data_IF_966129620937
#
_entry.id   IF_966129620937
#
_cell.length_a   1.000
_cell.length_b   1.000
_cell.length_c   1.000
_cell.angle_alpha   90.00
_cell.angle_beta   90.00
_cell.angle_gamma   90.00
#
_symmetry.space_group_name_H-M   'P 1'
#
loop_
_entity.id
_entity.type
_entity.pdbx_description
1 polymer ?
#
# COMPACT_ATOMS: atom_id res chain seq x y z
N UNK A 1 -23.57 -2.55 5.54
CA UNK A 1 -22.37 -2.85 4.59
C UNK A 1 -21.05 -2.83 5.17
N UNK A 2 -20.00 -3.65 5.16
CA UNK A 2 -18.95 -3.25 6.02
C UNK A 2 -17.96 -2.34 5.52
N UNK A 3 -17.76 -1.06 5.52
CA UNK A 3 -16.93 -0.05 4.62
C UNK A 3 -15.52 -0.46 5.13
N UNK A 4 -14.70 -1.06 4.22
CA UNK A 4 -13.34 -0.91 4.05
C UNK A 4 -12.84 -0.20 4.16
N UNK A 5 -11.60 0.23 5.80
CA UNK A 5 -10.74 1.18 5.85
C UNK A 5 -9.65 1.13 5.37
N UNK A 6 -9.31 2.67 4.87
CA UNK A 6 -8.01 2.42 4.58
C UNK A 6 -6.64 2.48 5.61
N UNK A 7 -5.87 1.68 5.57
CA UNK A 7 -4.75 1.07 6.25
C UNK A 7 -3.41 2.38 6.13
N UNK A 8 -3.18 2.30 4.88
CA UNK A 8 -1.88 2.33 4.39
C UNK A 8 -2.25 2.82 2.77
N UNK A 9 -1.43 3.82 2.47
CA UNK A 9 -1.06 4.17 1.00
C UNK A 9 0.31 4.82 0.75
N UNK A 10 0.92 3.45 -0.10
CA UNK A 10 2.35 3.96 -0.86
C UNK A 10 2.35 4.10 -2.19
N UNK A 11 3.30 4.78 -2.28
CA UNK A 11 3.96 5.30 -3.73
C UNK A 11 4.91 4.70 -3.60
N UNK A 12 5.70 3.76 -4.45
CA UNK A 12 7.09 3.27 -4.58
C UNK A 12 7.66 3.18 -6.04
N UNK A 13 8.59 3.68 -5.98
CA UNK A 13 9.55 4.16 -7.53
C UNK A 13 10.70 3.24 -7.39
N UNK A 14 10.56 2.32 -8.17
CA UNK A 14 12.07 1.76 -8.55
C UNK A 14 13.03 2.81 -9.28
N UNK A 15 14.19 1.97 -9.45
CA UNK A 15 15.38 2.67 -9.80
C UNK A 15 16.49 2.19 -10.12
N UNK A 16 17.63 2.21 -11.04
CA UNK A 16 18.21 1.79 -11.21
C UNK A 16 19.54 1.79 -10.14
N UNK A 17 19.97 3.04 -9.62
CA UNK A 17 20.54 3.63 -8.37
C UNK A 17 20.53 4.98 -7.59
N UNK A 18 20.02 4.71 -6.25
CA UNK A 18 20.02 6.11 -5.54
C UNK A 18 21.08 6.03 -5.12
N UNK A 19 21.32 7.56 -4.10
CA UNK A 19 22.05 7.77 -3.00
C UNK A 19 21.24 8.01 -1.78
N UNK A 20 20.89 6.82 -0.45
CA UNK A 20 20.22 6.77 0.36
C UNK A 20 20.81 8.12 1.66
N UNK A 21 22.37 8.31 1.22
CA UNK A 21 22.96 9.40 2.13
C UNK A 21 22.41 11.07 1.69
N UNK A 22 21.57 11.23 0.77
CA UNK A 22 20.89 12.34 -0.02
C UNK A 22 19.64 12.28 0.93
N UNK A 23 18.96 11.93 1.19
CA UNK A 23 18.06 11.94 1.78
C UNK A 23 18.27 11.90 3.57
N UNK A 24 17.64 13.35 3.72
CA UNK A 24 17.62 14.07 5.33
C UNK A 24 17.01 14.97 5.31
N UNK A 25 16.14 15.72 6.24
CA UNK A 25 15.09 16.93 6.66
C UNK A 25 15.71 17.82 6.01
N UNK A 26 16.80 18.36 6.06
CA UNK A 26 17.52 19.22 5.48
C UNK A 26 17.31 19.35 4.14
N UNK A 27 17.92 18.31 3.61
CA UNK A 27 17.79 18.19 2.07
C UNK A 27 16.46 18.44 1.35
N UNK A 28 15.27 17.61 2.07
CA UNK A 28 13.91 18.06 1.34
C UNK A 28 13.38 18.83 1.59
N UNK A 29 13.95 20.20 2.68
CA UNK A 29 13.27 21.23 3.41
C UNK A 29 13.52 22.11 2.44
N UNK A 30 15.36 22.01 1.83
CA UNK A 30 16.12 22.90 0.95
C UNK A 30 15.55 22.73 -0.57
N UNK A 31 15.18 22.01 -0.72
CA UNK A 31 14.49 21.09 -1.86
C UNK A 31 13.10 21.79 -2.51
N UNK A 32 12.51 21.90 -1.38
CA UNK A 32 10.90 22.44 -0.98
C UNK A 32 9.91 20.91 -1.48
N UNK A 33 10.78 19.61 -1.36
CA UNK A 33 9.99 18.78 -1.47
C UNK A 33 8.97 18.47 -0.36
N UNK A 34 9.37 18.73 1.17
CA UNK A 34 7.98 19.11 2.00
C UNK A 34 8.07 20.46 2.54
N UNK A 35 6.97 20.80 2.98
CA UNK A 35 6.97 22.06 3.21
C UNK A 35 7.54 22.70 4.35
N UNK A 36 7.97 23.37 4.72
CA UNK A 36 9.15 23.94 6.18
C UNK A 36 8.28 23.95 7.54
N UNK A 37 6.84 23.89 7.45
CA UNK A 37 6.49 23.37 8.73
C UNK A 37 6.21 21.62 9.49
N UNK A 38 6.62 20.84 8.47
CA UNK A 38 6.46 19.74 8.50
C UNK A 38 6.96 19.13 10.08
N UNK A 39 6.65 18.79 10.76
CA UNK A 39 7.43 18.70 12.29
C UNK A 39 8.45 16.92 11.68
N UNK A 40 9.52 16.89 12.37
CA UNK A 40 9.65 15.50 11.69
C UNK A 40 10.08 14.49 13.21
N UNK A 41 9.32 13.46 13.32
CA UNK A 41 9.50 12.35 14.24
C UNK A 41 10.68 11.21 14.04
N UNK A 42 11.10 11.23 12.63
CA UNK A 42 12.28 10.29 12.82
C UNK A 42 12.96 10.35 11.81
N UNK A 43 14.38 10.28 12.26
CA UNK A 43 14.92 10.49 11.11
C UNK A 43 16.48 9.13 10.83
N UNK A 44 16.65 8.29 9.98
CA UNK A 44 17.67 7.08 9.93
C UNK A 44 18.80 7.96 8.89
N UNK A 45 19.75 8.03 8.83
CA UNK A 45 20.42 7.87 7.44
C UNK A 45 21.65 7.20 7.69
N UNK A 46 21.79 5.95 7.09
CA UNK A 46 22.92 5.14 6.59
C UNK A 46 23.36 4.67 5.21
N UNK A 47 24.65 4.24 5.14
CA UNK A 47 24.77 3.94 3.71
C UNK A 47 23.98 3.31 2.62
N UNK A 48 22.78 2.08 3.38
CA UNK A 48 22.56 1.24 2.81
C UNK A 48 20.71 2.04 2.89
N UNK A 49 20.26 3.05 3.47
CA UNK A 49 19.04 2.99 3.87
C UNK A 49 19.39 4.39 4.58
N UNK A 50 17.83 5.79 4.18
CA UNK A 50 17.66 6.62 4.56
C UNK A 50 16.41 6.47 4.96
N UNK A 51 15.64 7.17 6.09
CA UNK A 51 14.29 7.46 6.28
C UNK A 51 14.42 8.57 7.12
N UNK A 52 13.05 9.24 7.01
CA UNK A 52 12.59 10.32 7.31
C UNK A 52 11.17 10.28 7.79
N UNK A 53 9.99 10.50 8.28
CA UNK A 53 9.24 10.11 9.06
C UNK A 53 8.61 11.22 9.65
N UNK A 54 7.29 11.52 9.52
CA UNK A 54 7.27 13.10 9.71
C UNK A 54 5.60 13.07 11.03
N UNK A 55 5.17 13.88 11.57
CA UNK A 55 4.23 13.62 13.11
C UNK A 55 3.07 13.48 12.57
N UNK A 56 2.76 13.99 10.88
CA UNK A 56 1.35 13.78 10.51
C UNK A 56 1.61 12.18 9.72
N UNK A 57 2.48 11.34 10.00
CA UNK A 57 2.20 10.21 9.31
C UNK A 57 2.91 9.92 8.06
N UNK A 58 3.65 11.12 7.22
CA UNK A 58 4.19 10.83 6.15
C UNK A 58 5.56 10.10 6.53
N UNK A 59 5.72 8.97 5.54
CA UNK A 59 7.12 8.90 6.06
C UNK A 59 7.82 8.43 4.28
N UNK A 60 9.46 9.24 4.05
CA UNK A 60 10.35 9.03 3.49
C UNK A 60 11.19 7.94 3.36
N UNK A 61 11.69 7.35 2.30
CA UNK A 61 12.04 6.08 2.54
C UNK A 61 13.20 5.49 1.15
N UNK A 62 14.45 5.46 1.24
CA UNK A 62 15.11 5.61 -0.34
C UNK A 62 16.61 4.35 0.29
N UNK A 63 16.13 3.52 -0.59
CA UNK A 63 17.31 2.68 -0.28
C UNK A 63 18.27 2.52 -1.85
N UNK A 64 18.76 1.54 -1.90
CA UNK A 64 19.82 1.51 -3.47
C UNK A 64 19.03 1.46 -4.65
N UNK A 65 18.28 0.57 -4.95
CA UNK A 65 17.14 1.04 -5.94
C UNK A 65 16.05 1.34 -6.01
N UNK A 66 15.47 1.88 -4.82
CA UNK A 66 13.71 2.19 -4.77
C UNK A 66 13.56 3.10 -3.41
N UNK A 67 12.52 4.63 -3.96
CA UNK A 67 12.04 5.36 -3.05
C UNK A 67 10.99 4.86 -2.62
N UNK A 68 10.28 4.84 -1.83
CA UNK A 68 9.41 4.68 -0.90
C UNK A 68 8.32 6.11 -0.34
N UNK A 69 6.95 6.44 -0.38
CA UNK A 69 6.30 7.35 0.28
C UNK A 69 5.03 7.17 0.91
N UNK A 70 5.16 6.81 2.03
CA UNK A 70 4.13 6.19 2.91
C UNK A 70 2.76 7.57 3.67
N UNK A 71 2.09 7.31 3.23
CA UNK A 71 0.97 7.57 4.37
C UNK A 71 0.74 6.85 5.37
N UNK A 72 1.20 6.66 6.76
CA UNK A 72 1.35 5.80 7.48
C UNK A 72 -0.16 5.58 8.22
N UNK A 73 -0.64 6.61 8.08
CA UNK A 73 -2.19 7.10 8.93
C UNK A 73 -2.91 7.78 7.81
N UNK A 74 -3.34 7.48 6.88
CA UNK A 74 -3.91 8.56 5.81
C UNK A 74 -5.24 9.29 6.90
N UNK A 75 -5.93 8.94 7.54
CA UNK A 75 -7.09 9.49 8.12
C UNK A 75 -6.48 10.75 8.50
N UNK A 76 -4.96 10.88 8.66
CA UNK A 76 -4.58 12.33 9.47
C UNK A 76 -4.41 13.09 8.40
N UNK A 77 -3.46 12.86 7.36
CA UNK A 77 -3.12 13.75 6.31
C UNK A 77 -3.96 13.33 4.72
N UNK A 78 -3.65 14.90 3.65
CA UNK A 78 -4.30 14.78 3.08
C UNK A 78 -3.52 14.02 1.42
N UNK A 79 -3.54 12.63 2.07
CA UNK A 79 -2.57 11.89 1.05
C UNK A 79 -2.78 11.73 -0.50
N UNK A 80 -4.07 11.87 -0.97
CA UNK A 80 -4.11 12.04 -2.60
C UNK A 80 -3.53 13.08 -2.98
N UNK A 81 -3.35 14.86 -2.35
CA UNK A 81 -2.59 15.02 -3.06
C UNK A 81 -1.37 15.08 -2.81
N UNK A 82 -0.90 14.79 -1.35
CA UNK A 82 0.39 14.91 -0.26
C UNK A 82 1.32 14.39 -1.14
N UNK A 83 0.98 13.17 -1.25
CA UNK A 83 2.09 11.67 -1.66
C UNK A 83 2.13 12.08 -3.28
N UNK A 84 1.50 12.17 -4.12
CA UNK A 84 1.84 12.76 -5.43
C UNK A 84 2.64 13.89 -5.66
N UNK A 85 2.42 14.88 -4.99
CA UNK A 85 2.97 16.27 -4.71
C UNK A 85 4.53 15.57 -4.21
N UNK A 86 5.02 15.04 -3.05
CA UNK A 86 5.90 14.62 -2.63
C UNK A 86 7.02 14.09 -3.69
N UNK A 87 6.11 12.84 -4.37
CA UNK A 87 6.92 11.63 -5.16
C UNK A 87 7.54 12.53 -6.20
N UNK A 88 6.59 13.79 -6.92
CA UNK A 88 6.89 13.77 -8.45
C UNK A 88 7.78 15.28 -8.14
N UNK A 89 8.17 15.65 -6.88
CA UNK A 89 9.12 17.03 -6.47
C UNK A 89 10.25 16.45 -6.45
N UNK A 90 10.54 14.83 -5.93
CA UNK A 90 11.89 14.03 -5.45
C UNK A 90 11.92 14.16 -6.47
N UNK A 91 11.26 13.23 -7.83
CA UNK A 91 12.09 12.90 -8.70
C UNK A 91 12.43 13.82 -9.79
N UNK A 92 11.57 15.18 -9.89
CA UNK A 92 12.17 16.62 -10.19
C UNK A 92 13.39 17.17 -10.00
N UNK A 93 13.58 16.66 -8.43
CA UNK A 93 14.92 17.49 -8.03
C UNK A 93 16.18 16.34 -7.83
N UNK A 94 16.08 15.14 -8.41
CA UNK A 94 16.77 13.82 -8.67
C UNK A 94 17.07 13.67 -10.29
N UNK A 95 16.68 14.71 -10.88
CA UNK A 95 16.34 14.16 -12.83
C UNK A 95 17.35 13.40 -13.22
N UNK A 96 18.61 12.65 -13.07
CA UNK A 96 19.46 12.30 -12.60
C UNK A 96 19.50 10.16 -12.82
N UNK A 97 18.46 10.48 -11.75
CA UNK A 97 18.36 8.99 -11.24
C UNK A 97 17.63 8.35 -12.25
N UNK A 98 18.36 7.20 -12.98
CA UNK A 98 17.02 6.67 -13.69
C UNK A 98 15.69 5.75 -12.78
N UNK A 99 14.29 6.00 -13.15
CA UNK A 99 13.38 5.80 -12.59
C UNK A 99 12.97 4.69 -13.23
N UNK A 100 12.54 3.27 -13.21
CA UNK A 100 12.05 2.56 -13.91
C UNK A 100 10.28 1.81 -14.14
N UNK A 101 10.25 1.69 -12.64
CA UNK A 101 8.83 1.66 -12.44
C UNK A 101 8.31 2.72 -11.31
N UNK A 102 6.72 2.67 -10.95
CA UNK A 102 6.19 2.85 -9.54
C UNK A 102 4.85 1.80 -9.41
N UNK A 103 4.93 1.50 -8.30
CA UNK A 103 3.86 0.65 -7.54
C UNK A 103 3.20 1.36 -6.85
N UNK A 104 1.83 1.52 -6.74
CA UNK A 104 0.90 2.38 -6.01
C UNK A 104 0.03 1.12 -5.28
N UNK A 105 0.35 1.35 -4.01
CA UNK A 105 0.07 0.34 -2.51
C UNK A 105 -0.87 1.00 -2.04
N UNK A 106 -1.94 -0.24 -1.45
CA UNK A 106 -3.10 -0.07 -0.68
C UNK A 106 -3.22 -1.29 0.39
N UNK A 107 -3.60 -0.73 1.47
CA UNK A 107 -3.72 -1.70 2.51
C UNK A 107 -5.34 -0.98 2.96
N UNK A 108 -6.46 -2.38 3.09
CA UNK A 108 -7.48 -2.02 3.73
C UNK A 108 -8.13 -2.70 4.50
N UNK A 109 -8.93 -2.62 5.42
CA UNK A 109 -9.42 -3.84 6.65
C UNK A 109 -10.69 -3.79 6.60
N UNK A 110 -11.39 -4.60 7.36
CA UNK A 110 -12.18 -4.43 7.33
C UNK A 110 -12.48 -4.42 9.04
N UNK A 111 -13.87 -4.12 9.42
CA UNK A 111 -13.86 -4.10 10.85
C UNK A 111 -13.46 -5.28 11.66
N UNK A 112 -12.55 -5.26 12.70
CA UNK A 112 -12.69 -6.36 14.04
C UNK A 112 -13.87 -6.91 14.26
N UNK A 113 -13.46 -8.57 14.18
CA UNK A 113 -13.99 -9.50 14.64
C UNK A 113 -13.56 -10.91 15.32
N UNK A 114 -13.76 -11.99 15.56
CA UNK A 114 -12.99 -13.10 15.72
C UNK A 114 -12.36 -13.37 14.85
N UNK A 115 -11.28 -14.47 15.36
CA UNK A 115 -10.40 -14.90 14.53
C UNK A 115 -11.15 -15.83 13.62
N UNK A 116 -11.59 -16.84 14.47
CA UNK A 116 -12.30 -17.79 14.08
C UNK A 116 -13.62 -17.34 12.89
N UNK A 117 -13.91 -16.35 13.34
CA UNK A 117 -15.29 -15.86 12.53
C UNK A 117 -14.90 -15.09 10.79
N UNK A 118 -13.24 -14.28 10.96
CA UNK A 118 -12.72 -13.97 9.92
C UNK A 118 -12.59 -15.03 9.08
N UNK A 119 -11.95 -16.22 9.86
CA UNK A 119 -11.16 -17.11 8.39
C UNK A 119 -12.38 -18.21 8.06
N UNK A 120 -13.69 -18.27 8.75
CA UNK A 120 -14.33 -18.79 8.21
C UNK A 120 -15.11 -18.19 7.29
N UNK A 121 -15.60 -16.40 7.53
CA UNK A 121 -15.65 -15.64 6.38
C UNK A 121 -15.21 -15.60 4.79
N UNK A 122 -13.50 -15.69 5.03
CA UNK A 122 -13.05 -16.13 4.14
C UNK A 122 -13.52 -16.83 3.11
N UNK A 123 -12.84 -18.13 4.04
CA UNK A 123 -13.15 -19.32 3.37
C UNK A 123 -14.74 -19.52 2.32
N UNK A 124 -15.53 -19.15 3.37
CA UNK A 124 -16.81 -19.57 2.90
C UNK A 124 -17.02 -18.61 1.70
N UNK A 125 -16.84 -17.44 1.92
CA UNK A 125 -17.11 -16.53 0.89
C UNK A 125 -16.39 -16.66 -0.69
N UNK A 126 -15.24 -17.55 -0.48
CA UNK A 126 -14.24 -17.33 -1.84
C UNK A 126 -13.69 -18.21 -2.44
N UNK A 127 -14.26 -19.41 -1.75
CA UNK A 127 -13.54 -21.11 -1.74
C UNK A 127 -14.72 -21.98 -1.85
N UNK A 128 -14.93 -22.59 -3.08
CA UNK A 128 -15.83 -23.77 -3.43
C UNK A 128 -15.44 -24.76 -2.25
N UNK A 129 -16.10 -25.34 -1.88
CA UNK A 129 -16.29 -26.42 -0.67
C UNK A 129 -16.09 -27.78 -1.82
N UNK A 130 -14.84 -28.65 -1.44
CA UNK A 130 -14.45 -29.71 -2.07
C UNK A 130 -13.98 -30.65 -0.75
N UNK A 131 -13.51 -32.16 -1.23
CA UNK A 131 -13.45 -33.15 -0.36
C UNK A 131 -12.02 -32.58 0.51
N UNK A 132 -10.98 -31.76 -0.34
CA UNK A 132 -10.16 -31.52 0.17
C UNK A 132 -10.42 -30.70 1.79
N UNK A 133 -11.17 -29.52 1.89
CA UNK A 133 -11.86 -29.27 3.09
C UNK A 133 -11.70 -29.40 4.41
N UNK A 134 -11.19 -30.99 4.49
CA UNK A 134 -11.99 -31.66 5.19
C UNK A 134 -10.34 -32.74 5.71
N UNK A 135 -9.23 -32.41 4.79
CA UNK A 135 -8.34 -32.78 4.59
C UNK A 135 -7.51 -33.01 5.54
N UNK A 136 -7.22 -34.17 6.69
CA UNK A 136 -6.02 -34.19 7.84
C UNK A 136 -7.16 -33.76 8.57
N UNK A 137 -6.90 -32.46 9.62
CA UNK A 137 -7.56 -31.76 10.92
C UNK A 137 -8.55 -30.38 9.97
N UNK A 138 -8.49 -30.65 9.04
CA UNK A 138 -9.71 -29.65 8.53
C UNK A 138 -8.81 -28.15 7.69
N UNK A 139 -9.04 -27.44 6.99
CA UNK A 139 -8.90 -25.96 6.62
C UNK A 139 -9.05 -25.19 7.77
N UNK A 140 -7.58 -24.80 8.06
CA UNK A 140 -7.89 -23.39 9.44
C UNK A 140 -7.82 -22.13 8.95
N UNK A 141 -7.28 -21.53 7.80
CA UNK A 141 -7.12 -20.19 7.12
C UNK A 141 -6.56 -20.56 5.46
N UNK A 142 -7.13 -19.46 4.87
CA UNK A 142 -6.55 -19.68 3.87
C UNK A 142 -6.06 -17.77 2.93
N UNK A 143 -5.43 -17.63 2.08
CA UNK A 143 -5.12 -16.32 0.94
C UNK A 143 -5.38 -16.31 0.05
N UNK A 144 -6.33 -15.53 -0.27
CA UNK A 144 -6.53 -15.47 -2.21
C UNK A 144 -5.94 -14.41 -2.65
N UNK A 145 -4.91 -14.58 -3.70
CA UNK A 145 -4.19 -13.79 -4.16
C UNK A 145 -4.84 -13.76 -5.88
N UNK A 146 -5.47 -12.20 -6.46
CA UNK A 146 -5.62 -12.23 -7.73
C UNK A 146 -4.74 -11.52 -8.27
N UNK A 147 -4.01 -11.75 -9.65
CA UNK A 147 -3.36 -11.21 -11.05
C UNK A 147 -3.93 -10.94 -11.88
N UNK A 148 -3.93 -9.53 -12.18
CA UNK A 148 -4.71 -9.21 -13.25
C UNK A 148 -3.40 -8.35 -14.44
N UNK A 149 -2.73 -9.08 -15.07
CA UNK A 149 -1.69 -9.15 -15.71
C UNK A 149 -1.86 -8.76 -17.18
N UNK A 150 -3.44 -9.30 -17.98
CA UNK A 150 -3.64 -9.18 -19.06
C UNK A 150 -3.60 -7.29 -19.91
N UNK A 151 -3.26 -6.32 -18.93
CA UNK A 151 -2.97 -4.83 -19.09
C UNK A 151 -2.28 -3.91 -18.60
N UNK A 152 -1.58 -3.15 -18.86
CA UNK A 152 -1.07 -2.07 -17.46
C UNK A 152 -2.12 -0.91 -17.68
N UNK A 153 -1.88 -0.14 -16.08
CA UNK A 153 -1.29 -1.21 -15.19
C UNK A 153 -1.30 -2.71 -14.53
N UNK A 154 -0.63 -3.21 -14.71
CA UNK A 154 -1.03 -4.73 -13.23
C UNK A 154 -1.17 -4.18 -12.50
N UNK A 155 -2.22 -5.17 -11.20
CA UNK A 155 -2.92 -5.50 -10.68
C UNK A 155 -2.26 -6.77 -9.81
N UNK A 156 -2.16 -6.61 -8.90
CA UNK A 156 -2.18 -7.64 -7.99
C UNK A 156 -2.77 -7.44 -6.53
N UNK A 157 -3.80 -8.31 -6.40
CA UNK A 157 -4.81 -8.29 -5.46
C UNK A 157 -4.76 -9.45 -3.91
N UNK A 158 -4.15 -9.09 -2.80
CA UNK A 158 -4.31 -9.96 -1.68
C UNK A 158 -5.17 -10.04 -0.99
N UNK A 159 -6.41 -10.80 -0.56
CA UNK A 159 -6.98 -11.01 0.49
C UNK A 159 -6.61 -12.17 1.58
N UNK A 160 -6.36 -11.97 2.66
CA UNK A 160 -6.32 -12.50 4.01
C UNK A 160 -6.83 -12.21 5.34
N UNK A 161 -6.76 -12.98 6.46
CA UNK A 161 -7.09 -12.94 7.42
C UNK A 161 -5.88 -11.72 8.37
N UNK A 162 -5.54 -11.15 9.15
CA UNK A 162 -4.63 -10.70 9.98
C UNK A 162 -5.16 -11.02 11.83
N UNK A 163 -4.08 -11.54 12.35
CA UNK A 163 -4.60 -11.93 13.40
C UNK A 163 -3.43 -10.92 14.91
N UNK A 164 -4.08 -10.27 15.51
CA UNK A 164 -3.41 -9.06 16.41
C UNK A 164 -4.01 -9.58 17.80
N UNK A 165 -3.39 -9.64 18.96
CA UNK A 165 -3.06 -9.85 19.94
C UNK A 165 -2.92 -8.27 20.67
N UNK A 166 -4.22 -7.87 21.45
CA UNK A 166 -4.55 -6.92 22.36
C UNK A 166 -3.51 -7.13 23.42
N UNK A 167 -2.61 -5.85 24.53
CA UNK A 167 -2.21 -5.90 25.81
C UNK A 167 -2.90 -6.73 27.02
N UNK A 168 -3.99 -6.24 26.44
CA UNK A 168 -5.48 -7.51 27.09
C UNK A 168 -5.56 -8.52 27.14
N UNK A 169 -4.27 -9.50 26.15
CA UNK A 169 -4.82 -11.06 25.98
C UNK A 169 -5.55 -11.30 24.80
N UNK A 170 -6.49 -10.43 24.62
CA UNK A 170 -7.93 -10.72 23.39
C UNK A 170 -7.12 -10.49 22.13
N UNK A 171 -7.52 -11.74 21.62
CA UNK A 171 -7.33 -11.79 20.28
C UNK A 171 -8.42 -11.41 18.90
N UNK A 172 -8.18 -10.74 18.51
CA UNK A 172 -9.05 -10.52 17.11
C UNK A 172 -8.90 -10.74 15.78
N UNK A 173 -9.44 -10.36 14.91
CA UNK A 173 -9.05 -10.42 13.33
C UNK A 173 -9.73 -9.94 12.64
N UNK A 174 -9.16 -8.94 11.64
CA UNK A 174 -9.32 -8.68 10.49
C UNK A 174 -9.22 -8.91 8.96
N UNK A 175 -10.12 -9.19 8.22
CA UNK A 175 -10.30 -9.51 6.78
C UNK A 175 -9.43 -8.22 6.27
N UNK A 176 -7.56 -8.72 5.86
CA UNK A 176 -7.39 -7.17 5.30
C UNK A 176 -7.20 -7.42 3.50
N UNK A 177 -7.35 -5.97 3.02
CA UNK A 177 -7.12 -6.42 1.46
C UNK A 177 -5.74 -5.24 1.23
N UNK A 178 -4.94 -6.39 0.10
CA UNK A 178 -3.81 -5.56 0.45
C UNK A 178 -3.78 -5.31 -1.61
N UNK A 179 -3.51 -4.14 -2.30
CA UNK A 179 -3.56 -3.77 -3.34
C UNK A 179 -1.98 -3.42 -4.23
N UNK A 180 -1.37 -3.57 -5.43
CA UNK A 180 -0.42 -3.02 -5.59
C UNK A 180 -1.11 -3.21 -7.49
N UNK A 181 -0.33 -1.77 -7.67
CA UNK A 181 -0.57 -1.31 -9.16
C UNK A 181 0.30 -1.03 -10.17
N UNK A 182 1.22 -1.59 -10.54
CA UNK A 182 2.36 -1.71 -10.64
C UNK A 182 2.92 -1.54 -12.50
N UNK A 183 3.39 -0.30 -12.88
CA UNK A 183 3.43 0.40 -13.91
C UNK A 183 4.94 0.57 -14.13
N UNK A 184 5.61 -0.42 -15.11
CA UNK A 184 6.73 0.20 -15.74
C UNK A 184 7.13 1.30 -16.80
N UNK A 185 8.21 2.00 -16.66
CA UNK A 185 8.53 2.63 -17.81
C UNK A 185 10.04 3.37 -18.14
N UNK A 186 9.89 3.55 -19.46
CA UNK A 186 11.41 3.67 -19.37
C UNK A 186 12.06 5.01 -18.90
N UNK A 187 13.01 5.44 -18.67
CA UNK A 187 13.42 6.65 -17.86
C UNK A 187 13.59 7.98 -18.40
N UNK A 188 12.50 8.55 -19.98
CA UNK A 188 12.59 9.41 -20.53
C UNK A 188 10.75 9.61 -20.45
N UNK A 189 10.04 8.40 -19.66
CA UNK A 189 9.05 8.97 -19.44
C UNK A 189 8.43 9.29 -18.42
N UNK A 190 8.76 10.55 -18.41
CA UNK A 190 8.83 11.57 -17.15
C UNK A 190 7.19 12.19 -16.49
N UNK A 191 6.63 12.22 -17.77
CA UNK A 191 5.54 13.02 -17.87
C UNK A 191 4.06 11.67 -17.68
N UNK A 192 4.52 10.85 -18.73
CA UNK A 192 3.67 9.34 -18.18
C UNK A 192 3.92 8.87 -16.65
N UNK A 193 4.83 8.89 -16.25
CA UNK A 193 5.06 8.29 -14.88
C UNK A 193 4.55 9.28 -13.78
N UNK A 194 4.47 10.48 -14.12
CA UNK A 194 4.07 11.85 -13.09
C UNK A 194 2.65 11.52 -13.03
N UNK A 195 1.80 11.28 -14.40
CA UNK A 195 0.38 11.19 -14.19
C UNK A 195 -0.06 10.09 -13.82
N UNK A 196 0.73 9.02 -13.45
CA UNK A 196 0.30 7.32 -13.18
C UNK A 196 0.27 7.42 -11.69
N UNK A 197 1.47 8.64 -10.87
CA UNK A 197 1.15 8.96 -9.76
C UNK A 197 0.61 9.82 -9.27
N UNK A 198 0.05 10.56 -10.17
CA UNK A 198 -0.91 11.16 -10.37
C UNK A 198 -2.39 11.25 -9.65
N UNK A 199 -2.50 9.74 -10.75
CA UNK A 199 -4.23 8.77 -10.74
C UNK A 199 -4.13 8.23 -9.47
N UNK A 200 -3.56 8.29 -8.26
CA UNK A 200 -3.67 7.40 -6.99
C UNK A 200 -4.97 7.62 -6.61
N UNK A 201 -6.02 8.50 -6.94
CA UNK A 201 -7.41 8.42 -6.13
C UNK A 201 -8.40 7.77 -7.17
N UNK A 202 -7.80 7.56 -8.69
CA UNK A 202 -8.83 6.46 -9.41
C UNK A 202 -8.19 5.09 -9.07
N UNK A 203 -6.98 4.55 -8.75
CA UNK A 203 -6.96 3.31 -8.49
C UNK A 203 -7.42 3.17 -7.35
N UNK A 204 -7.21 3.90 -6.24
CA UNK A 204 -8.16 3.74 -5.13
C UNK A 204 -9.80 3.72 -4.83
N UNK A 205 -10.22 3.95 -5.79
CA UNK A 205 -11.74 4.07 -6.27
C UNK A 205 -12.17 2.62 -6.76
N UNK A 206 -11.02 2.27 -8.18
CA UNK A 206 -11.23 1.09 -8.83
C UNK A 206 -11.31 0.05 -7.70
N UNK A 207 -10.07 0.14 -7.02
CA UNK A 207 -10.03 -0.78 -5.79
C UNK A 207 -11.20 -1.17 -4.74
N UNK A 208 -11.58 0.12 -4.46
CA UNK A 208 -12.85 -0.08 -3.29
C UNK A 208 -13.88 -0.81 -4.37
N UNK A 209 -13.68 -0.32 -5.60
CA UNK A 209 -15.05 -1.39 -6.33
C UNK A 209 -14.89 -2.08 -6.52
N UNK A 210 -13.66 -3.27 -6.89
CA UNK A 210 -13.17 -4.52 -6.20
C UNK A 210 -13.44 -5.18 -5.30
N UNK A 211 -13.22 -4.31 -3.98
CA UNK A 211 -13.58 -4.69 -2.76
C UNK A 211 -15.44 -5.39 -3.05
N UNK A 212 -15.72 -4.39 -3.08
CA UNK A 212 -17.44 -4.45 -3.62
C UNK A 212 -17.89 -6.15 -4.56
N UNK A 213 -17.05 -5.79 -4.96
CA UNK A 213 -17.37 -7.23 -5.71
C UNK A 213 -16.98 -8.92 -4.96
N UNK A 214 -16.32 -8.71 -4.01
CA UNK A 214 -15.85 -9.80 -3.03
C UNK A 214 -17.06 -9.94 -2.11
N UNK A 215 -17.72 -11.45 -2.06
CA UNK A 215 -19.04 -11.83 -1.33
C UNK A 215 -18.80 -10.71 -0.25
N UNK A 216 -17.19 -11.28 0.38
CA UNK A 216 -17.05 -11.20 1.83
C UNK A 216 -17.97 -9.34 2.12
N UNK A 217 -17.42 -8.45 1.11
CA UNK A 217 -17.72 -6.99 1.25
C UNK A 217 -18.68 -6.74 0.94
N UNK A 218 -19.71 -7.21 0.08
CA UNK A 218 -21.03 -6.98 -0.20
C UNK A 218 -21.80 -7.23 0.41
N UNK A 219 -22.06 -7.58 1.75
CA UNK A 219 -23.17 -8.11 2.36
C UNK A 219 -24.12 -8.97 1.38
N UNK A 220 -23.70 -9.64 0.82
CA UNK A 220 -24.53 -10.71 -0.04
C UNK A 220 -24.18 -11.84 -0.40
N UNK A 221 -24.38 -12.92 0.58
CA UNK A 221 -24.62 -14.34 1.01
C UNK A 221 -24.71 -14.68 -0.42
N UNK A 222 -23.71 -15.54 -1.24
CA UNK A 222 -23.76 -16.13 -2.25
C UNK A 222 -24.76 -17.17 -1.70
N UNK A 223 -25.86 -17.94 -2.45
CA UNK A 223 -26.84 -18.40 -2.71
C UNK A 223 -26.54 -20.06 -3.36
#
# INVERSE_FOLDING_TARGET
MADLKLDNVSVIVVSEGNNPRIINPDFLRRTEVIPSDFGVSETIVTPPLSLVRYDNGLAIQMEEHKLSFVAIRPNEIEWLTLLPTVTNRLLEVLPHVGYKAVGLNFKLSSEAVSVEKAEAELIESLLAKGEWFNFDRGLTGAVVEFHFHNSQPQLNVKVAVKEETRDSGESFSEVFLTANFHQDFSTDEVEMRSAFISDLGRYERELQQFGRLLPLFSGKKLQ
#
